data_IF_291788479014
#
_entry.id   IF_291788479014
#
_cell.length_a   1.000
_cell.length_b   1.000
_cell.length_c   1.000
_cell.angle_alpha   90.00
_cell.angle_beta   90.00
_cell.angle_gamma   90.00
#
_symmetry.space_group_name_H-M   'P 1'
#
loop_
_entity.id
_entity.type
_entity.pdbx_description
1 polymer ?
#
# COMPACT_ATOMS: atom_id res chain seq x y z
N UNK A 1 -25.31 40.00 -4.75
CA UNK A 1 -24.84 40.99 -5.87
C UNK A 1 -23.52 41.05 -5.12
N UNK A 2 -22.73 40.78 -4.02
CA UNK A 2 -21.34 40.77 -3.94
C UNK A 2 -20.34 39.91 -4.63
N UNK A 3 -20.90 38.60 -5.23
CA UNK A 3 -20.20 37.58 -5.70
C UNK A 3 -19.91 38.39 -7.26
N UNK A 4 -20.27 39.33 -8.08
CA UNK A 4 -20.04 39.90 -8.96
C UNK A 4 -18.53 41.04 -8.85
N UNK A 5 -18.25 41.19 -7.81
CA UNK A 5 -17.19 42.11 -7.81
C UNK A 5 -15.83 42.00 -6.97
N UNK A 6 -15.80 40.29 -6.44
CA UNK A 6 -14.61 39.71 -5.93
C UNK A 6 -13.68 39.73 -7.20
N UNK A 7 -12.46 40.22 -7.10
CA UNK A 7 -11.64 39.55 -8.20
C UNK A 7 -10.96 38.10 -8.02
N UNK A 8 -10.95 37.39 -8.55
CA UNK A 8 -10.32 35.66 -8.70
C UNK A 8 -9.18 35.58 -7.59
N UNK A 9 -8.74 36.76 -6.90
CA UNK A 9 -7.43 36.59 -6.45
C UNK A 9 -7.81 36.61 -4.93
N UNK A 10 -9.29 37.37 -4.80
CA UNK A 10 -9.73 37.80 -3.34
C UNK A 10 -10.24 36.32 -3.12
N UNK A 11 -11.69 35.51 -3.74
CA UNK A 11 -11.70 34.39 -4.03
C UNK A 11 -10.89 33.17 -2.99
N UNK A 12 -9.77 33.55 -4.25
CA UNK A 12 -8.79 32.38 -3.91
C UNK A 12 -7.99 32.50 -2.34
N UNK A 13 -8.14 33.88 -1.50
CA UNK A 13 -7.21 34.38 -0.14
C UNK A 13 -8.74 33.59 0.89
N UNK A 14 -9.66 33.91 0.33
CA UNK A 14 -10.73 33.25 0.94
C UNK A 14 -11.08 32.11 1.30
N UNK A 15 -11.07 30.84 0.07
CA UNK A 15 -10.62 29.57 0.05
C UNK A 15 -9.64 28.98 0.50
N UNK A 16 -8.57 29.69 0.58
CA UNK A 16 -7.18 29.26 1.23
C UNK A 16 -7.23 29.58 2.77
N UNK A 17 -7.91 30.90 2.91
CA UNK A 17 -7.96 31.14 4.41
C UNK A 17 -8.82 29.85 5.61
N UNK A 18 -10.24 29.60 4.58
CA UNK A 18 -10.72 29.03 4.99
C UNK A 18 -10.43 26.85 5.22
N UNK A 19 -9.70 26.56 3.91
CA UNK A 19 -8.93 25.74 3.81
C UNK A 19 -7.85 25.36 5.22
N UNK A 20 -7.36 26.59 5.31
CA UNK A 20 -6.23 26.59 6.86
C UNK A 20 -7.13 26.30 7.85
N UNK A 21 -8.19 26.98 8.31
CA UNK A 21 -9.15 26.71 9.45
C UNK A 21 -9.70 25.43 9.36
N UNK A 22 -9.79 24.70 8.29
CA UNK A 22 -9.91 23.21 8.07
C UNK A 22 -9.00 22.43 9.00
N UNK A 23 -9.21 22.23 10.20
CA UNK A 23 -8.19 21.14 10.67
C UNK A 23 -8.59 19.57 9.81
N UNK A 24 -7.51 18.99 9.18
CA UNK A 24 -7.25 18.12 8.26
C UNK A 24 -7.58 16.57 9.07
N UNK A 25 -8.56 16.48 9.90
CA UNK A 25 -9.81 15.64 10.35
C UNK A 25 -11.10 16.17 9.44
N UNK A 26 -11.09 17.43 9.55
CA UNK A 26 -12.51 18.18 8.86
C UNK A 26 -12.53 17.89 7.25
N UNK A 27 -11.53 17.94 6.67
CA UNK A 27 -11.45 17.69 5.69
C UNK A 27 -11.86 16.36 4.87
N UNK A 28 -12.85 15.36 5.82
CA UNK A 28 -13.59 14.44 5.59
C UNK A 28 -14.89 14.58 6.01
N UNK A 29 -15.42 15.91 5.81
CA UNK A 29 -16.58 16.77 6.01
C UNK A 29 -17.03 16.71 4.83
N UNK A 30 -18.37 16.17 4.54
CA UNK A 30 -19.06 16.36 3.50
C UNK A 30 -19.42 17.77 2.93
N UNK A 31 -19.49 17.66 1.51
CA UNK A 31 -19.91 19.35 1.19
C UNK A 31 -21.28 18.76 0.88
N UNK A 32 -22.25 18.79 1.69
CA UNK A 32 -23.51 19.02 1.39
C UNK A 32 -23.53 20.54 0.63
N UNK A 33 -24.17 20.07 -0.79
CA UNK A 33 -24.45 22.14 -1.18
C UNK A 33 -25.43 22.29 -0.64
N UNK A 34 -25.32 23.16 0.28
CA UNK A 34 -26.49 23.94 1.24
C UNK A 34 -26.26 25.23 1.07
N UNK A 35 -24.89 25.72 0.80
CA UNK A 35 -25.05 26.91 0.34
C UNK A 35 -24.05 27.45 -0.50
N UNK A 36 -23.92 28.61 -1.02
CA UNK A 36 -22.75 29.00 -2.19
C UNK A 36 -21.37 29.07 -1.75
N UNK A 37 -21.33 29.19 -0.67
CA UNK A 37 -19.50 29.02 -0.24
C UNK A 37 -19.32 27.62 -0.57
N UNK A 38 -19.96 26.66 0.16
CA UNK A 38 -19.77 25.49 -0.21
C UNK A 38 -19.31 24.89 -1.42
N UNK A 39 -20.65 25.33 -2.27
CA UNK A 39 -20.10 25.23 -4.00
C UNK A 39 -19.34 25.82 -4.75
N UNK A 40 -18.91 26.98 -4.03
CA UNK A 40 -17.55 27.27 -4.73
C UNK A 40 -16.51 26.75 -3.99
N UNK A 41 -16.37 26.35 -3.02
CA UNK A 41 -15.18 25.42 -2.61
C UNK A 41 -15.11 24.61 -3.20
N UNK A 42 -15.80 23.47 -3.08
CA UNK A 42 -16.27 22.58 -4.21
C UNK A 42 -15.19 22.83 -5.68
N UNK A 43 -15.86 23.93 -5.94
CA UNK A 43 -15.42 24.29 -7.67
C UNK A 43 -14.04 24.31 -7.60
N UNK A 44 -13.18 24.91 -6.27
CA UNK A 44 -11.84 25.43 -6.17
C UNK A 44 -11.34 24.16 -6.17
N UNK A 45 -11.75 22.99 -5.22
CA UNK A 45 -10.99 22.06 -4.92
C UNK A 45 -11.38 21.32 -6.35
N UNK A 46 -12.23 21.15 -7.56
CA UNK A 46 -12.16 20.39 -8.85
C UNK A 46 -10.88 21.46 -9.62
N UNK A 47 -10.60 22.23 -9.31
CA UNK A 47 -10.01 22.91 -10.48
C UNK A 47 -8.18 23.26 -9.69
N UNK A 48 -7.97 22.96 -8.50
CA UNK A 48 -6.55 22.84 -7.74
C UNK A 48 -5.96 21.61 -7.90
N UNK A 49 -4.47 22.34 -8.73
CA UNK A 49 -3.56 21.18 -9.20
C UNK A 49 -3.25 20.26 -7.51
N UNK A 50 -3.66 20.33 -6.30
CA UNK A 50 -3.60 19.91 -5.32
C UNK A 50 -4.38 19.02 -4.83
N UNK A 51 -5.36 18.88 -5.43
CA UNK A 51 -6.72 17.91 -5.33
C UNK A 51 -6.73 17.06 -6.26
N UNK A 52 -6.63 15.91 -6.67
CA UNK A 52 -6.98 14.29 -7.61
C UNK A 52 -8.40 14.35 -7.54
N UNK A 53 -8.51 14.03 -8.59
CA UNK A 53 -10.48 13.78 -8.98
C UNK A 53 -10.51 12.54 -8.59
N UNK A 54 -9.66 11.48 -8.51
CA UNK A 54 -9.71 10.23 -7.93
C UNK A 54 -8.42 9.42 -7.21
N UNK A 55 -8.56 8.90 -6.09
CA UNK A 55 -7.81 8.31 -5.27
C UNK A 55 -6.41 7.80 -5.52
N UNK A 56 -6.17 6.76 -6.87
CA UNK A 56 -5.28 6.22 -7.84
C UNK A 56 -4.76 7.46 -8.48
N UNK A 57 -4.98 8.81 -8.34
CA UNK A 57 -4.04 10.16 -9.03
C UNK A 57 -3.41 10.18 -7.95
N UNK A 58 -3.34 9.96 -6.59
CA UNK A 58 -2.40 10.69 -5.54
C UNK A 58 -1.10 10.88 -6.19
N UNK A 59 -0.42 9.64 -6.28
CA UNK A 59 1.09 9.35 -6.56
C UNK A 59 1.79 9.72 -7.71
N UNK A 60 0.47 10.24 -8.38
CA UNK A 60 1.13 10.85 -9.86
C UNK A 60 2.02 12.20 -9.98
N UNK A 61 1.63 12.63 -9.02
CA UNK A 61 2.39 14.03 -8.81
C UNK A 61 2.91 14.63 -7.48
N UNK A 62 3.53 14.29 -6.98
CA UNK A 62 4.46 15.14 -5.47
C UNK A 62 3.45 16.39 -4.91
N UNK A 63 2.75 16.68 -6.04
CA UNK A 63 1.85 18.42 -5.27
C UNK A 63 0.75 17.96 -5.31
N UNK A 64 0.12 17.18 -5.22
CA UNK A 64 -1.12 16.32 -5.12
C UNK A 64 -1.40 15.79 -3.37
N UNK A 65 -2.17 16.60 -2.57
CA UNK A 65 -1.82 16.47 -1.33
C UNK A 65 -3.26 15.50 -0.87
N UNK A 66 -4.63 15.80 -1.67
CA UNK A 66 -5.87 15.36 -1.42
C UNK A 66 -6.68 14.85 -2.65
N UNK A 67 -7.65 14.24 -1.96
CA UNK A 67 -8.28 13.64 -3.64
C UNK A 67 -10.06 13.64 -3.06
N UNK A 68 -11.07 13.80 -4.36
CA UNK A 68 -11.92 14.21 -4.05
C UNK A 68 -12.90 12.34 -4.03
N UNK A 69 -13.59 12.33 -3.36
CA UNK A 69 -14.36 10.95 -2.76
C UNK A 69 -15.91 11.28 -2.97
N UNK A 70 -17.07 10.70 -3.23
CA UNK A 70 -18.19 10.37 -3.05
C UNK A 70 -18.48 9.16 -1.53
N UNK A 71 -19.33 9.56 -0.99
CA UNK A 71 -19.73 8.87 0.35
C UNK A 71 -20.08 6.79 -0.56
N UNK A 72 -20.54 7.19 -1.62
CA UNK A 72 -20.38 5.34 -2.24
C UNK A 72 -19.24 5.33 -3.12
N UNK A 73 -18.21 6.35 -3.21
CA UNK A 73 -17.10 5.32 -3.35
C UNK A 73 -15.76 5.52 -1.94
N UNK A 74 -16.04 6.08 -1.12
CA UNK A 74 -15.39 5.63 0.27
C UNK A 74 -16.52 4.61 1.05
N UNK A 75 -17.60 4.35 1.10
CA UNK A 75 -18.29 2.96 1.12
C UNK A 75 -18.10 1.69 0.56
N UNK A 76 -17.29 1.99 -1.00
CA UNK A 76 -16.99 0.91 -1.89
C UNK A 76 -15.46 0.33 -1.48
N UNK A 77 -15.05 1.53 -1.51
CA UNK A 77 -13.07 1.17 -0.78
C UNK A 77 -13.00 0.41 0.31
N UNK A 78 -13.95 1.09 1.62
CA UNK A 78 -14.15 -0.29 2.28
C UNK A 78 -14.63 -1.14 2.25
N UNK A 79 -15.47 -1.60 1.56
CA UNK A 79 -15.48 -2.65 1.61
C UNK A 79 -14.62 -3.76 0.64
N UNK A 80 -14.35 -3.14 -0.68
CA UNK A 80 -13.39 -3.94 -1.25
C UNK A 80 -12.16 -3.90 -0.27
N UNK A 81 -11.48 -3.28 0.95
CA UNK A 81 -10.47 -3.91 1.59
C UNK A 81 -10.98 -4.40 2.30
N UNK A 82 -12.20 -4.79 3.51
CA UNK A 82 -12.48 -5.21 4.13
C UNK A 82 -12.45 -6.84 3.42
N UNK A 83 -12.91 -6.89 1.97
CA UNK A 83 -13.29 -8.44 1.47
C UNK A 83 -11.63 -8.54 1.24
N UNK A 84 -10.62 -7.89 0.67
CA UNK A 84 -9.77 -7.91 0.50
C UNK A 84 -9.17 -9.00 1.46
N UNK A 85 -8.75 -8.01 3.02
CA UNK A 85 -8.42 -8.78 3.92
C UNK A 85 -9.09 -9.99 4.56
N UNK A 86 -10.22 -10.11 4.18
CA UNK A 86 -10.92 -11.38 4.81
C UNK A 86 -10.50 -12.69 3.75
N UNK A 87 -10.68 -12.63 2.20
CA UNK A 87 -9.60 -13.54 1.39
C UNK A 87 -8.32 -13.69 1.87
N UNK A 88 -7.21 -12.91 2.45
CA UNK A 88 -6.17 -12.95 2.91
C UNK A 88 -6.10 -13.72 4.34
N UNK A 89 -7.27 -13.87 4.65
CA UNK A 89 -7.25 -14.20 6.21
C UNK A 89 -7.93 -15.87 6.05
N UNK A 90 -8.90 -15.70 4.69
CA UNK A 90 -9.12 -17.23 4.38
C UNK A 90 -7.99 -18.03 3.67
N UNK A 91 -6.71 -17.34 2.85
CA UNK A 91 -5.63 -17.78 2.53
C UNK A 91 -4.41 -18.08 3.61
N UNK A 92 -4.68 -17.44 4.92
CA UNK A 92 -4.04 -17.31 5.70
C UNK A 92 -4.21 -18.83 7.08
N UNK A 93 -5.39 -18.81 6.83
CA UNK A 93 -6.23 -20.60 7.97
C UNK A 93 -5.75 -21.36 6.91
N UNK A 94 -5.84 -21.50 5.67
CA UNK A 94 -5.34 -22.45 4.91
C UNK A 94 -4.34 -23.11 4.94
N UNK A 95 -3.12 -21.96 4.89
CA UNK A 95 -1.71 -22.06 5.46
C UNK A 95 -1.30 -22.79 6.61
N UNK A 96 -2.19 -22.41 7.67
CA UNK A 96 -1.20 -22.38 8.69
C UNK A 96 -1.99 -24.13 9.32
N UNK A 97 -3.47 -24.84 8.51
CA UNK A 97 -3.86 -25.91 8.40
C UNK A 97 -3.47 -26.97 7.50
N UNK A 98 -2.41 -26.34 6.61
CA UNK A 98 -2.00 -27.28 5.64
C UNK A 98 -0.70 -28.34 6.56
N UNK A 99 -0.81 -29.46 6.26
CA UNK A 99 0.10 -30.49 7.57
C UNK A 99 1.68 -30.09 6.46
N UNK A 100 1.78 -29.55 5.52
CA UNK A 100 3.32 -29.12 5.41
C UNK A 100 3.37 -28.01 5.62
N UNK A 101 4.12 -27.96 7.06
CA UNK A 101 4.51 -26.92 7.40
C UNK A 101 5.77 -26.07 7.36
N UNK A 102 6.34 -26.48 6.46
CA UNK A 102 7.52 -25.68 5.88
C UNK A 102 6.52 -24.75 4.61
N UNK A 103 5.65 -24.54 4.19
CA UNK A 103 4.87 -23.95 3.85
C UNK A 103 4.68 -22.48 4.41
N UNK A 104 4.51 -22.32 5.47
CA UNK A 104 4.86 -21.29 6.33
C UNK A 104 6.02 -20.73 5.83
N UNK A 105 7.33 -21.68 6.21
CA UNK A 105 8.77 -21.30 6.50
C UNK A 105 8.74 -20.03 4.71
N UNK A 106 8.35 -20.62 3.88
CA UNK A 106 8.58 -20.49 2.15
C UNK A 106 7.99 -19.00 2.14
N UNK A 107 6.43 -19.43 3.01
CA UNK A 107 5.98 -17.81 2.51
C UNK A 107 6.42 -16.46 3.80
N UNK A 108 6.99 -16.78 4.95
CA UNK A 108 7.64 -15.88 5.20
C UNK A 108 8.50 -15.45 5.07
N UNK A 109 10.07 -16.31 4.53
CA UNK A 109 11.09 -15.87 3.80
C UNK A 109 10.43 -14.85 2.26
N UNK A 110 9.41 -15.27 1.77
CA UNK A 110 8.92 -14.72 0.50
C UNK A 110 8.12 -12.99 0.47
N UNK A 111 7.96 -13.14 1.94
CA UNK A 111 7.72 -11.46 2.32
C UNK A 111 8.67 -10.27 2.26
N UNK A 112 9.87 -10.83 2.41
CA UNK A 112 10.80 -9.77 2.32
C UNK A 112 11.32 -9.17 3.58
N UNK A 113 10.43 -9.58 4.61
CA UNK A 113 10.60 -8.81 5.95
C UNK A 113 11.77 -9.33 6.95
N UNK A 114 12.62 -9.76 6.29
CA UNK A 114 13.24 -10.74 7.29
C UNK A 114 14.87 -10.65 6.61
N UNK A 115 15.89 -9.87 7.30
CA UNK A 115 17.48 -9.52 6.52
C UNK A 115 18.20 -10.61 6.20
N UNK A 116 18.11 -11.46 7.33
CA UNK A 116 19.41 -12.61 6.79
C UNK A 116 19.11 -13.99 7.35
N UNK A 117 19.79 -15.09 6.98
CA UNK A 117 19.46 -16.55 7.43
C UNK A 117 19.08 -16.34 8.94
N UNK A 118 19.93 -16.08 9.73
CA UNK A 118 20.27 -16.10 11.36
C UNK A 118 18.95 -15.57 11.94
N UNK A 119 18.50 -14.68 11.71
CA UNK A 119 17.00 -13.93 11.54
C UNK A 119 16.27 -14.89 11.25
N UNK A 120 15.82 -14.95 10.36
CA UNK A 120 15.08 -16.34 9.97
C UNK A 120 15.19 -17.59 11.02
N UNK A 121 16.27 -18.47 11.13
CA UNK A 121 16.38 -19.37 11.98
C UNK A 121 16.22 -18.67 13.79
N UNK A 122 16.15 -18.19 13.91
CA UNK A 122 15.75 -17.77 15.51
C UNK A 122 14.46 -17.24 15.60
N UNK A 123 13.29 -17.49 14.61
CA UNK A 123 11.99 -17.01 14.35
C UNK A 123 11.81 -18.36 15.10
N UNK A 124 10.44 -18.03 16.45
CA UNK A 124 9.41 -19.07 16.63
C UNK A 124 8.60 -19.08 15.65
N UNK A 125 7.45 -20.32 15.87
CA UNK A 125 6.40 -20.61 15.02
C UNK A 125 5.42 -19.13 15.44
N UNK A 126 5.34 -18.55 16.15
CA UNK A 126 4.21 -17.62 16.81
C UNK A 126 5.14 -16.21 15.85
N UNK A 127 6.51 -16.17 16.32
CA UNK A 127 6.82 -14.90 15.33
C UNK A 127 6.44 -14.85 13.62
N UNK A 128 6.83 -16.45 13.29
CA UNK A 128 6.62 -16.25 11.60
C UNK A 128 4.61 -16.06 11.20
N UNK A 129 3.72 -16.49 12.24
CA UNK A 129 2.87 -16.29 12.01
C UNK A 129 2.22 -14.59 12.49
N UNK A 130 3.27 -13.90 13.60
CA UNK A 130 2.89 -12.57 13.22
C UNK A 130 3.41 -11.93 12.19
N UNK A 131 4.53 -11.92 11.66
CA UNK A 131 5.05 -11.44 10.61
C UNK A 131 4.09 -11.60 9.35
N UNK A 132 3.25 -12.43 8.78
CA UNK A 132 1.83 -12.88 8.32
C UNK A 132 0.98 -11.95 8.18
N UNK A 133 0.70 -11.94 9.66
CA UNK A 133 -0.88 -11.10 10.08
C UNK A 133 -0.54 -9.86 9.82
N UNK A 134 0.65 -9.17 10.40
CA UNK A 134 1.53 -8.04 10.10
C UNK A 134 1.28 -7.30 8.71
N UNK A 135 1.67 -8.47 7.64
CA UNK A 135 1.65 -8.19 5.75
C UNK A 135 -0.27 -8.47 5.66
N UNK A 136 -0.40 -8.95 6.34
CA UNK A 136 -1.93 -9.10 6.05
C UNK A 136 -2.71 -7.87 6.28
N UNK A 137 -2.39 -7.08 7.32
CA UNK A 137 -3.07 -5.71 7.94
C UNK A 137 -2.94 -5.16 7.53
N UNK A 138 -1.15 -5.05 6.60
CA UNK A 138 -0.81 -3.66 6.33
C UNK A 138 -0.60 -3.76 4.69
N UNK A 139 -0.70 -5.04 4.20
CA UNK A 139 -0.80 -5.12 2.52
C UNK A 139 -1.69 -6.54 2.16
N UNK A 140 -3.13 -6.61 2.10
CA UNK A 140 -3.20 -7.80 2.34
C UNK A 140 -3.35 -8.56 0.87
N UNK A 141 -3.35 -7.37 -0.58
CA UNK A 141 -2.94 -7.58 -1.60
C UNK A 141 -1.84 -8.70 -1.92
N UNK A 142 -0.60 -8.22 -1.49
CA UNK A 142 0.96 -8.36 -1.28
C UNK A 142 1.01 -9.88 -0.76
N UNK A 143 0.09 -10.11 0.45
CA UNK A 143 0.33 -11.44 0.87
C UNK A 143 -0.53 -12.54 0.14
N UNK A 144 -1.53 -12.01 -0.64
CA UNK A 144 -2.08 -12.98 -1.66
C UNK A 144 -1.70 -13.28 -2.53
N UNK A 145 -0.93 -12.08 -2.98
CA UNK A 145 -0.04 -12.19 -4.30
C UNK A 145 1.32 -13.59 -4.16
N UNK A 146 1.96 -13.55 -3.13
CA UNK A 146 3.01 -14.66 -2.57
C UNK A 146 2.54 -15.59 -2.34
N UNK A 147 0.79 -15.70 -1.82
CA UNK A 147 0.68 -16.97 -1.63
C UNK A 147 0.25 -17.54 -3.05
N UNK A 148 -0.04 -17.57 -3.76
CA UNK A 148 -0.60 -17.39 -5.27
C UNK A 148 0.34 -17.83 -6.13
N UNK A 149 1.54 -17.15 -6.23
CA UNK A 149 2.87 -17.54 -6.79
C UNK A 149 3.46 -18.77 -7.15
N UNK A 150 3.05 -19.10 -8.46
CA UNK A 150 3.37 -20.18 -8.73
C UNK A 150 4.89 -20.57 -9.03
N UNK A 151 5.76 -20.17 -8.33
CA UNK A 151 7.02 -20.11 -8.28
C UNK A 151 7.51 -19.61 -6.73
N UNK A 152 6.57 -19.49 -5.99
CA UNK A 152 7.35 -19.70 -4.87
C UNK A 152 8.20 -20.03 -3.91
N UNK A 153 8.11 -21.44 -3.91
CA UNK A 153 9.02 -22.44 -3.37
C UNK A 153 10.51 -22.09 -4.02
N UNK A 154 10.70 -21.80 -5.72
CA UNK A 154 11.78 -21.67 -5.97
C UNK A 154 12.16 -20.42 -6.00
N UNK A 155 12.05 -19.49 -5.47
CA UNK A 155 11.96 -17.97 -5.29
C UNK A 155 12.61 -18.23 -3.30
N UNK A 156 11.96 -18.54 -2.52
CA UNK A 156 12.61 -18.76 -1.32
C UNK A 156 13.77 -19.55 -1.23
N UNK A 157 13.33 -20.91 -2.28
CA UNK A 157 14.99 -20.93 -1.99
C UNK A 157 15.91 -20.11 -2.82
N UNK A 158 15.84 -19.60 -3.72
CA UNK A 158 16.91 -18.25 -4.13
C UNK A 158 17.30 -17.32 -2.80
N UNK A 159 16.25 -17.02 -2.07
CA UNK A 159 16.45 -16.05 -1.31
C UNK A 159 17.32 -16.66 -0.34
N UNK A 160 16.95 -17.85 0.28
CA UNK A 160 18.02 -18.75 1.45
C UNK A 160 19.20 -18.61 0.82
N UNK A 161 19.59 -19.20 -0.27
CA UNK A 161 20.84 -19.62 -0.89
C UNK A 161 21.72 -18.13 -1.28
N UNK A 162 21.22 -16.99 -1.13
CA UNK A 162 21.69 -15.93 -1.19
C UNK A 162 21.95 -15.15 0.67
N UNK A 163 21.39 -15.49 1.24
CA UNK A 163 21.32 -15.39 2.65
C UNK A 163 22.49 -16.38 2.81
N UNK A 164 22.62 -17.37 2.41
CA UNK A 164 23.58 -18.37 3.27
C UNK A 164 24.75 -18.23 1.91
N UNK A 165 25.36 -17.46 1.54
CA UNK A 165 26.20 -17.31 0.52
C UNK A 165 26.46 -18.05 -0.39
N UNK A 166 26.04 -18.75 -1.09
CA UNK A 166 25.85 -20.22 -1.93
C UNK A 166 25.87 -19.49 -3.03
N UNK A 167 24.92 -19.01 -3.55
CA UNK A 167 24.87 -17.91 -4.74
C UNK A 167 25.05 -16.68 -4.21
N UNK A 168 25.50 -15.62 -5.02
CA UNK A 168 25.51 -14.17 -5.48
C UNK A 168 24.45 -13.67 -6.15
N UNK A 169 23.82 -12.78 -6.41
CA UNK A 169 23.62 -11.49 -7.50
C UNK A 169 24.37 -10.51 -7.85
N UNK A 170 25.03 -10.52 -9.36
CA UNK A 170 26.05 -9.87 -9.69
C UNK A 170 25.60 -8.03 -9.79
N UNK A 171 26.26 -7.30 -9.15
CA UNK A 171 25.97 -6.07 -9.58
C UNK A 171 25.38 -4.76 -10.67
N UNK A 172 24.18 -4.54 -9.83
CA UNK A 172 23.64 -4.03 -11.23
C UNK A 172 23.06 -5.24 -12.59
N UNK A 173 22.96 -6.01 -12.47
CA UNK A 173 21.81 -7.48 -12.75
C UNK A 173 21.24 -8.43 -12.51
N UNK A 174 20.75 -8.53 -13.21
CA UNK A 174 19.57 -9.65 -12.49
C UNK A 174 20.68 -11.64 -12.94
N UNK A 175 22.05 -11.13 -12.87
CA UNK A 175 22.33 -12.57 -13.41
C UNK A 175 23.02 -13.46 -11.53
N UNK A 176 22.27 -14.33 -11.39
CA UNK A 176 22.69 -15.40 -10.22
C UNK A 176 24.17 -15.83 -10.43
N UNK A 177 24.91 -15.95 -10.08
CA UNK A 177 26.09 -16.78 -9.72
C UNK A 177 26.51 -17.50 -8.56
N UNK A 178 27.29 -18.93 -8.65
CA UNK A 178 27.84 -19.46 -7.60
C UNK A 178 28.86 -18.58 -6.64
N UNK A 179 28.63 -18.25 -5.80
CA UNK A 179 29.46 -18.05 -4.96
C UNK A 179 31.00 -18.36 -4.85
N UNK A 180 31.23 -19.36 -4.82
CA UNK A 180 32.29 -20.19 -4.89
C UNK A 180 33.09 -20.20 -6.34
N UNK A 181 32.16 -20.03 -7.41
CA UNK A 181 32.92 -19.90 -8.45
C UNK A 181 32.17 -19.07 -9.74
N UNK A 182 32.84 -17.74 -9.53
CA UNK A 182 31.81 -16.51 -9.86
C UNK A 182 32.12 -16.40 -11.25
N UNK A 183 33.28 -17.29 -11.95
CA UNK A 183 33.55 -17.11 -13.58
C UNK A 183 32.41 -17.73 -14.17
N UNK A 184 31.87 -19.02 -14.00
CA UNK A 184 31.00 -19.60 -14.46
C UNK A 184 29.51 -18.85 -14.54
N UNK A 185 29.90 -18.31 -15.63
CA UNK A 185 28.43 -17.33 -15.75
C UNK A 185 27.53 -17.94 -17.19
#
# INVERSE_FOLDING_TARGET
DKIKNETGSELEAIVLKRIKELDVTELYKYVTFVNIPDYISWRYCLLSSKVANKVEDINKSVNIQFYLTSDSERKALKAARTKLRTDALKKYTELINNPNSALIDIVVVSTGSIGDYSEFMAMTADDKQSVLLELIDSDPQKFISIVDDKHLEMKAKITIYLWMNIIRQLPNSSIIVDASNPENV
#
